data_IF_414471654341
#
_entry.id   IF_414471654341
#
_cell.length_a   1.000
_cell.length_b   1.000
_cell.length_c   1.000
_cell.angle_alpha   90.00
_cell.angle_beta   90.00
_cell.angle_gamma   90.00
#
_symmetry.space_group_name_H-M   'P 1'
#
loop_
_entity.id
_entity.type
_entity.pdbx_description
1 polymer ?
#
# COMPACT_ATOMS: atom_id res chain seq x y z
N UNK A 1 30.62 5.87 -10.71
CA UNK A 1 29.77 4.92 -9.53
C UNK A 1 28.68 5.50 -10.15
N UNK A 2 27.66 4.48 -10.58
CA UNK A 2 26.14 4.71 -10.49
C UNK A 2 25.99 4.77 -8.93
N UNK A 3 25.20 6.10 -8.29
CA UNK A 3 24.47 5.78 -6.89
C UNK A 3 23.56 4.77 -6.98
N UNK A 4 23.28 3.44 -6.77
CA UNK A 4 22.04 2.45 -6.62
C UNK A 4 21.34 3.05 -5.95
N UNK A 5 20.20 3.69 -6.67
CA UNK A 5 19.19 4.28 -5.35
C UNK A 5 18.19 2.88 -5.16
N UNK A 6 18.37 2.75 -3.63
CA UNK A 6 17.63 2.00 -2.92
C UNK A 6 16.27 1.85 -3.99
N UNK A 7 15.98 0.69 -3.87
CA UNK A 7 14.63 0.00 -4.48
C UNK A 7 13.38 1.16 -3.59
N UNK A 8 12.54 1.44 -4.21
CA UNK A 8 10.98 2.21 -3.43
C UNK A 8 9.87 1.59 -3.80
N UNK A 9 8.80 1.38 -3.22
CA UNK A 9 7.37 1.47 -3.07
C UNK A 9 6.72 2.73 -3.03
N UNK A 10 5.56 3.19 -3.52
CA UNK A 10 4.75 3.98 -3.35
C UNK A 10 3.51 3.28 -2.99
N UNK A 11 2.84 2.81 -1.77
CA UNK A 11 1.61 2.61 -1.24
C UNK A 11 0.89 3.80 -1.69
N UNK A 12 -0.60 3.68 -1.81
CA UNK A 12 -1.40 4.27 -1.70
C UNK A 12 -2.82 4.05 -1.45
N UNK A 13 -3.50 5.20 -1.02
CA UNK A 13 -4.97 4.50 -1.03
C UNK A 13 -5.95 5.93 -1.30
N UNK A 14 -7.01 5.93 -2.29
CA UNK A 14 -8.25 6.48 -2.47
C UNK A 14 -9.07 6.51 -1.62
N UNK A 15 -9.78 7.52 -1.28
CA UNK A 15 -11.51 7.73 -0.52
C UNK A 15 -12.15 8.87 -2.29
N UNK A 16 -12.85 7.34 -2.93
CA UNK A 16 -13.83 8.27 -4.07
C UNK A 16 -14.89 8.60 -3.61
N UNK A 17 -15.73 9.08 -4.11
CA UNK A 17 -17.34 9.56 -4.37
C UNK A 17 -18.25 8.56 -4.80
N UNK A 18 -18.11 7.42 -4.69
CA UNK A 18 -18.45 6.26 -5.33
C UNK A 18 -17.73 5.19 -6.49
N UNK A 19 -18.07 3.84 -6.85
CA UNK A 19 -17.53 2.96 -7.19
C UNK A 19 -16.75 2.72 -8.96
N UNK A 20 -17.67 3.99 -9.67
CA UNK A 20 -17.00 4.29 -11.06
C UNK A 20 -16.28 5.27 -11.64
N UNK A 21 -14.82 4.98 -12.03
CA UNK A 21 -13.58 5.73 -11.98
C UNK A 21 -13.61 6.85 -12.97
N UNK A 22 -14.77 6.71 -13.73
CA UNK A 22 -14.69 7.26 -14.83
C UNK A 22 -16.08 8.41 -14.85
N UNK A 23 -17.02 8.39 -13.70
CA UNK A 23 -17.61 9.20 -13.35
C UNK A 23 -17.72 10.09 -11.65
N UNK A 24 -17.11 9.19 -11.03
CA UNK A 24 -16.86 9.41 -9.47
C UNK A 24 -16.03 10.67 -9.37
N UNK A 25 -16.11 11.11 -8.01
CA UNK A 25 -14.81 12.16 -7.94
C UNK A 25 -13.56 11.24 -7.07
N UNK A 26 -12.37 11.52 -6.99
CA UNK A 26 -11.42 11.08 -5.35
C UNK A 26 -11.81 12.44 -5.07
N UNK A 27 -11.87 11.67 -3.51
CA UNK A 27 -12.18 13.16 -2.46
C UNK A 27 -10.59 13.29 -1.34
N UNK A 28 -10.02 12.50 -1.24
CA UNK A 28 -8.45 12.04 -0.77
C UNK A 28 -7.75 11.18 -1.25
N UNK A 29 -6.58 11.71 -1.07
CA UNK A 29 -5.58 10.76 -1.92
C UNK A 29 -4.51 10.52 -0.45
N UNK A 30 -3.91 9.52 -0.11
CA UNK A 30 -2.90 9.04 0.59
C UNK A 30 -2.28 8.82 0.05
N UNK A 31 -0.68 8.51 0.25
CA UNK A 31 0.51 7.62 -0.02
C UNK A 31 1.74 8.18 1.07
N UNK A 32 2.50 6.80 1.34
CA UNK A 32 3.39 6.42 1.45
C UNK A 32 4.76 6.19 0.59
N UNK A 33 5.81 6.77 0.87
CA UNK A 33 7.15 5.77 0.41
C UNK A 33 7.51 5.35 0.89
N UNK A 34 7.79 4.04 0.88
CA UNK A 34 8.88 3.27 1.59
C UNK A 34 10.39 2.60 0.61
N UNK A 35 11.50 2.26 1.33
CA UNK A 35 12.35 1.34 0.99
C UNK A 35 11.86 0.54 0.82
N UNK A 36 11.78 -0.41 -0.48
CA UNK A 36 11.36 -1.32 -0.78
C UNK A 36 12.31 -2.64 0.26
N UNK A 37 13.49 -2.62 0.46
CA UNK A 37 14.10 -3.32 1.33
C UNK A 37 14.14 -3.63 2.35
N UNK A 38 14.14 -2.80 2.92
CA UNK A 38 13.99 -2.33 4.78
C UNK A 38 12.43 -2.00 5.63
N UNK A 39 12.01 -2.15 4.22
CA UNK A 39 10.19 -1.15 4.69
C UNK A 39 10.38 -0.05 5.28
N UNK A 40 11.38 0.95 5.71
CA UNK A 40 11.20 2.35 6.18
C UNK A 40 10.29 3.00 5.58
N UNK A 41 9.58 3.58 6.31
CA UNK A 41 8.94 4.61 5.92
C UNK A 41 9.94 5.89 5.46
N UNK A 42 9.86 6.42 4.01
CA UNK A 42 10.43 7.60 3.51
C UNK A 42 10.60 9.15 3.71
N UNK A 43 8.69 9.08 2.97
CA UNK A 43 8.03 10.32 2.85
C UNK A 43 6.49 9.93 3.04
N UNK A 44 5.83 10.77 3.56
CA UNK A 44 4.05 10.57 3.47
C UNK A 44 3.64 11.52 3.04
N UNK A 45 2.31 11.56 1.93
CA UNK A 45 1.71 12.27 1.12
C UNK A 45 0.05 12.21 1.46
N UNK A 46 -0.53 13.70 1.85
CA UNK A 46 -1.81 13.57 2.15
C UNK A 46 -2.48 14.59 1.67
N UNK A 47 -3.82 14.82 0.86
CA UNK A 47 -4.42 15.69 0.43
C UNK A 47 -5.33 15.37 0.60
N UNK A 48 -6.80 16.47 1.10
CA UNK A 48 -8.42 16.33 0.60
C UNK A 48 -8.14 16.60 -0.75
N UNK A 49 -9.31 16.41 -2.00
CA UNK A 49 -9.41 17.04 -3.03
C UNK A 49 -10.87 17.38 -3.70
N UNK A 50 -11.31 18.62 -3.68
CA UNK A 50 -12.13 19.29 -3.79
C UNK A 50 -13.22 18.52 -4.99
N UNK A 51 -14.39 18.44 -4.92
CA UNK A 51 -15.20 17.94 -5.23
C UNK A 51 -16.96 18.19 -5.37
N UNK A 52 -17.40 18.26 -6.03
CA UNK A 52 -19.24 18.49 -6.04
C UNK A 52 -20.05 17.17 -5.58
N UNK A 53 -20.18 17.44 -4.75
CA UNK A 53 -20.87 16.28 -3.06
C UNK A 53 -22.45 15.85 -4.57
N UNK A 54 -22.64 16.21 -5.13
CA UNK A 54 -23.36 15.86 -6.42
C UNK A 54 -23.21 15.11 -7.22
N UNK A 55 -22.01 14.91 -7.39
CA UNK A 55 -21.63 13.80 -8.21
C UNK A 55 -20.74 12.37 -7.64
N UNK A 56 -21.01 12.70 -6.07
CA UNK A 56 -20.67 11.50 -5.69
C UNK A 56 -22.03 10.75 -5.07
N UNK A 57 -22.19 9.92 -4.74
CA UNK A 57 -22.62 8.54 -4.50
C UNK A 57 -23.27 8.78 -3.07
N UNK A 58 -24.50 9.16 -2.39
CA UNK A 58 -24.90 9.64 -1.27
C UNK A 58 -24.13 8.89 0.07
N UNK A 59 -24.13 6.95 -0.28
CA UNK A 59 -23.80 6.14 0.07
C UNK A 59 -22.89 5.75 0.54
N UNK A 60 -21.76 6.53 -0.60
CA UNK A 60 -20.17 6.59 -0.31
C UNK A 60 -19.74 7.74 0.60
N UNK A 61 -20.70 8.68 0.68
CA UNK A 61 -20.61 10.05 1.40
C UNK A 61 -20.77 9.54 2.55
N UNK A 62 -21.58 8.89 2.83
CA UNK A 62 -22.74 8.78 4.23
C UNK A 62 -21.57 7.11 4.78
N UNK A 63 -20.88 6.23 3.70
CA UNK A 63 -19.45 5.62 4.71
C UNK A 63 -18.39 5.98 4.61
N UNK A 64 -18.31 6.96 4.25
CA UNK A 64 -17.05 8.20 4.59
C UNK A 64 -17.01 9.15 5.41
N UNK A 65 -15.53 9.34 5.49
CA UNK A 65 -15.21 10.32 6.67
C UNK A 65 -15.53 11.78 6.25
N UNK A 66 -17.08 11.94 5.41
CA UNK A 66 -16.57 14.03 4.13
C UNK A 66 -17.14 14.30 5.21
N UNK A 67 -16.45 15.37 5.63
CA UNK A 67 -16.85 16.53 6.84
C UNK A 67 -16.79 18.01 5.58
N UNK A 68 -18.90 18.35 5.28
CA UNK A 68 -18.36 19.75 4.66
C UNK A 68 -17.82 20.48 5.35
N UNK A 69 -17.41 20.75 5.86
CA UNK A 69 -16.56 22.04 6.62
C UNK A 69 -15.23 21.86 6.68
N UNK A 70 -14.63 20.98 6.71
CA UNK A 70 -13.44 20.58 6.85
C UNK A 70 -12.88 20.65 4.86
N UNK A 71 -13.92 19.91 4.23
CA UNK A 71 -13.76 19.98 3.08
C UNK A 71 -13.45 21.14 2.21
N UNK A 72 -14.25 22.18 2.67
CA UNK A 72 -14.51 23.75 2.30
C UNK A 72 -13.00 24.68 3.11
N UNK A 73 -12.70 24.44 3.58
CA UNK A 73 -11.13 25.17 4.55
C UNK A 73 -10.27 23.95 3.70
N UNK A 74 -9.73 22.98 3.85
CA UNK A 74 -8.50 22.44 3.25
C UNK A 74 -8.50 21.66 2.26
N UNK A 75 -9.79 21.89 1.86
CA UNK A 75 -9.64 20.26 0.25
C UNK A 75 -9.19 21.31 -1.33
N UNK A 76 -8.27 21.09 -1.90
CA UNK A 76 -7.39 21.60 -2.55
C UNK A 76 -8.07 21.07 -4.26
N UNK A 77 -7.86 21.90 -5.38
CA UNK A 77 -8.49 21.64 -6.41
C UNK A 77 -7.74 20.60 -6.94
N UNK A 78 -8.57 19.09 -7.69
CA UNK A 78 -8.17 18.24 -8.62
C UNK A 78 -6.83 18.18 -9.23
N UNK A 79 -6.75 19.67 -10.16
CA UNK A 79 -5.79 19.14 -10.83
C UNK A 79 -4.29 19.48 -9.80
N UNK A 80 -4.51 20.51 -8.63
CA UNK A 80 -3.09 21.09 -8.02
C UNK A 80 -3.05 19.79 -6.94
N UNK A 81 -3.97 18.98 -6.70
CA UNK A 81 -3.53 17.85 -5.83
C UNK A 81 -2.96 17.02 -6.98
N UNK A 82 -3.34 16.32 -8.15
CA UNK A 82 -2.76 15.48 -8.84
C UNK A 82 -1.13 16.51 -9.32
N UNK A 83 -0.85 17.62 -9.38
CA UNK A 83 0.19 18.02 -10.06
C UNK A 83 1.40 17.89 -8.82
N UNK A 84 0.85 17.94 -7.45
CA UNK A 84 1.75 17.65 -6.37
C UNK A 84 1.96 16.29 -5.86
N UNK A 85 0.72 15.23 -6.15
CA UNK A 85 1.31 13.67 -6.17
C UNK A 85 1.73 13.28 -7.38
N UNK A 86 2.56 13.99 -8.38
CA UNK A 86 3.40 13.79 -9.87
C UNK A 86 4.45 14.01 -9.02
N UNK A 87 4.23 15.13 -8.58
CA UNK A 87 6.24 15.60 -7.70
C UNK A 87 6.30 14.86 -6.75
N UNK A 88 5.75 14.15 -5.41
CA UNK A 88 5.86 12.94 -5.04
C UNK A 88 6.24 11.83 -5.59
N UNK A 89 5.38 11.51 -6.69
CA UNK A 89 6.15 10.61 -7.39
C UNK A 89 7.36 10.34 -8.05
N UNK A 90 7.57 11.65 -8.43
CA UNK A 90 8.55 11.96 -9.18
C UNK A 90 9.91 11.95 -8.42
N UNK A 91 9.84 12.16 -6.91
CA UNK A 91 10.66 12.30 -5.85
C UNK A 91 11.14 10.67 -5.52
N UNK A 92 10.07 9.87 -5.31
CA UNK A 92 10.60 8.56 -5.10
C UNK A 92 10.53 7.18 -6.58
N UNK A 93 10.82 7.94 -7.69
CA UNK A 93 10.93 7.35 -8.89
C UNK A 93 12.55 6.59 -9.23
N UNK A 94 11.91 4.91 -8.54
CA UNK A 94 13.16 4.43 -8.79
C UNK A 94 13.19 3.29 -10.22
N UNK A 95 12.09 3.20 -10.62
CA UNK A 95 11.55 2.26 -11.44
C UNK A 95 12.25 2.29 -13.01
N UNK A 96 13.14 1.72 -13.33
CA UNK A 96 13.79 2.11 -14.64
C UNK A 96 13.33 1.56 -15.93
N UNK A 97 12.68 2.57 -16.77
CA UNK A 97 11.49 2.18 -18.26
C UNK A 97 12.39 2.52 -18.93
N UNK A 98 12.37 1.60 -20.59
CA UNK A 98 13.06 2.40 -21.34
C UNK A 98 12.15 2.13 -22.30
N UNK A 99 12.23 3.24 -23.46
CA UNK A 99 11.67 4.00 -24.70
C UNK A 99 12.29 3.37 -25.55
N UNK A 100 11.68 3.62 -26.83
CA UNK A 100 11.51 2.64 -28.21
C UNK A 100 12.91 3.35 -29.05
N UNK A 101 13.12 4.20 -28.53
CA UNK A 101 15.04 5.06 -28.88
C UNK A 101 15.97 4.30 -28.48
N UNK A 102 15.55 3.44 -26.95
CA UNK A 102 16.27 3.18 -26.40
C UNK A 102 16.98 4.02 -25.11
N UNK A 103 16.73 5.17 -25.11
CA UNK A 103 16.77 6.13 -23.71
C UNK A 103 16.31 5.34 -22.80
N UNK A 104 16.72 5.85 -21.66
CA UNK A 104 15.41 5.52 -20.14
C UNK A 104 15.21 6.46 -19.26
N UNK A 105 14.17 6.43 -18.69
CA UNK A 105 13.86 7.18 -17.81
C UNK A 105 13.10 6.62 -16.67
N UNK A 106 12.71 7.59 -15.11
CA UNK A 106 12.46 6.47 -14.31
C UNK A 106 10.69 6.85 -13.68
N UNK A 107 10.13 6.26 -13.32
CA UNK A 107 8.89 6.02 -12.83
C UNK A 107 8.43 5.54 -11.30
N UNK A 108 8.23 5.64 -10.26
CA UNK A 108 7.22 5.60 -9.31
C UNK A 108 6.75 4.07 -9.43
N UNK A 109 6.91 3.09 -8.15
CA UNK A 109 6.14 2.13 -8.52
C UNK A 109 5.21 2.05 -7.49
N UNK A 110 3.84 1.92 -7.77
CA UNK A 110 2.70 2.19 -7.19
C UNK A 110 2.46 0.22 -6.09
N UNK A 111 1.67 0.70 -5.19
CA UNK A 111 1.36 -0.67 -4.35
C UNK A 111 -0.10 -0.13 -3.41
N UNK A 112 -0.81 -1.10 -3.17
CA UNK A 112 -1.67 -0.69 -2.24
C UNK A 112 -2.54 -2.07 -1.69
N UNK A 113 -4.07 -2.18 -1.19
CA UNK A 113 -4.71 -3.37 -0.94
C UNK A 113 -5.84 -2.68 -2.05
N UNK A 114 -5.89 -4.37 -2.58
CA UNK A 114 -6.97 -4.06 -3.60
C UNK A 114 -7.20 -2.99 -4.77
N UNK A 115 -5.76 -2.25 -4.26
CA UNK A 115 -5.86 -1.12 -5.00
C UNK A 115 -5.86 -1.18 -6.87
N UNK A 116 -4.66 -2.86 -7.19
CA UNK A 116 -5.11 -2.42 -8.88
C UNK A 116 -6.37 -2.60 -9.37
N UNK A 117 -7.35 -3.44 -8.74
CA UNK A 117 -8.67 -3.47 -9.16
C UNK A 117 -9.48 -2.10 -8.79
N UNK A 118 -9.42 -1.09 -8.22
CA UNK A 118 -10.12 -0.32 -7.38
C UNK A 118 -9.31 1.07 -7.65
N UNK A 119 -8.02 1.43 -6.84
CA UNK A 119 -7.83 2.71 -6.77
C UNK A 119 -7.15 3.56 -7.71
N UNK A 120 -6.37 2.13 -8.66
CA UNK A 120 -5.65 2.41 -10.19
C UNK A 120 -6.18 2.90 -11.30
N UNK A 121 -7.28 2.52 -11.28
CA UNK A 121 -8.54 3.05 -12.28
C UNK A 121 -8.84 4.16 -11.78
N UNK A 122 -9.25 4.29 -10.32
CA UNK A 122 -9.45 6.65 -10.48
C UNK A 122 -8.28 6.53 -11.06
N UNK A 123 -6.93 6.65 -10.55
CA UNK A 123 -6.19 7.34 -10.62
C UNK A 123 -5.56 7.52 -12.24
N UNK A 124 -5.59 6.59 -12.80
CA UNK A 124 -5.42 6.37 -14.16
C UNK A 124 -6.47 7.35 -14.89
N UNK A 125 -7.45 6.92 -14.47
CA UNK A 125 -8.86 7.92 -14.84
C UNK A 125 -8.60 9.60 -14.43
N UNK A 126 -8.26 9.92 -13.59
CA UNK A 126 -7.85 10.97 -12.88
C UNK A 126 -6.70 11.49 -14.28
N UNK A 127 -5.78 11.56 -14.29
CA UNK A 127 -5.16 11.70 -14.92
C UNK A 127 -5.18 11.95 -16.13
N UNK A 128 -5.64 10.73 -16.75
CA UNK A 128 -6.27 10.80 -17.95
C UNK A 128 -7.35 12.22 -18.60
N UNK A 129 -8.38 12.42 -17.08
CA UNK A 129 -9.55 13.61 -17.44
C UNK A 129 -8.44 15.42 -17.45
N UNK A 130 -7.29 15.20 -17.04
CA UNK A 130 -6.47 16.62 -16.72
C UNK A 130 -5.46 16.24 -17.76
N UNK A 131 -5.19 15.45 -18.83
CA UNK A 131 -4.50 15.23 -20.24
C UNK A 131 -3.03 15.50 -19.56
N UNK A 132 -2.87 14.63 -18.24
CA UNK A 132 -1.70 14.83 -17.20
C UNK A 132 -0.90 13.84 -17.66
N UNK A 133 0.50 13.96 -17.89
CA UNK A 133 1.19 12.37 -17.66
C UNK A 133 1.50 11.72 -15.77
N UNK A 134 1.45 10.76 -16.06
CA UNK A 134 0.96 9.92 -14.63
C UNK A 134 2.40 9.29 -14.42
N UNK A 135 3.03 9.96 -13.61
CA UNK A 135 4.61 9.49 -13.51
C UNK A 135 4.88 8.13 -12.59
N UNK A 136 4.42 7.08 -13.10
CA UNK A 136 4.00 5.80 -12.11
C UNK A 136 3.92 4.59 -12.97
N UNK A 137 5.14 3.72 -12.89
CA UNK A 137 4.23 2.37 -13.78
C UNK A 137 2.73 1.65 -13.35
N UNK A 138 2.32 1.59 -14.74
CA UNK A 138 0.34 1.38 -14.58
C UNK A 138 -0.04 0.11 -14.28
N UNK A 139 0.95 -0.84 -13.81
CA UNK A 139 0.78 -1.73 -12.82
C UNK A 139 1.02 -1.29 -11.16
N UNK A 140 -0.22 -1.52 -10.21
CA UNK A 140 0.17 -1.45 -8.89
C UNK A 140 0.25 -2.96 -8.58
N UNK A 141 1.14 -2.78 -7.57
CA UNK A 141 1.52 -4.22 -6.66
C UNK A 141 0.37 -4.28 -5.36
N UNK A 142 -0.51 -5.02 -5.69
CA UNK A 142 -1.50 -5.55 -5.05
C UNK A 142 -1.30 -6.35 -4.02
N UNK A 143 -1.51 -6.01 -2.85
CA UNK A 143 -1.08 -6.54 -1.63
C UNK A 143 -2.23 -8.13 -1.37
N UNK A 144 -3.22 -7.63 -1.78
CA UNK A 144 -4.61 -8.56 -1.66
C UNK A 144 -4.47 -9.83 -2.79
N UNK A 145 -4.03 -9.54 -4.04
CA UNK A 145 -3.40 -10.87 -4.66
C UNK A 145 -2.20 -11.42 -4.47
N UNK A 146 -1.60 -10.58 -3.82
CA UNK A 146 0.16 -11.38 -3.46
C UNK A 146 -0.34 -12.25 -2.04
N UNK A 147 -1.60 -11.73 -1.38
CA UNK A 147 -1.89 -12.92 -0.07
C UNK A 147 -2.70 -13.84 -0.49
N UNK A 148 -3.62 -13.42 -1.42
CA UNK A 148 -4.20 -14.67 -2.30
C UNK A 148 -3.39 -16.07 -2.85
N UNK A 149 -2.32 -15.64 -3.33
CA UNK A 149 -1.43 -16.51 -4.44
C UNK A 149 -0.49 -17.26 -2.67
N UNK A 150 -0.19 -16.37 -1.89
CA UNK A 150 0.91 -16.67 -0.80
C UNK A 150 -0.33 -18.15 -0.09
N UNK A 151 -1.25 -18.07 0.02
CA UNK A 151 -2.51 -18.95 0.79
C UNK A 151 -2.64 -20.09 -0.50
N UNK A 152 -2.56 -20.00 -1.56
CA UNK A 152 -2.96 -20.71 -2.33
C UNK A 152 -1.80 -21.95 -2.61
N UNK A 153 -0.42 -20.97 -2.61
CA UNK A 153 1.21 -21.95 -2.58
C UNK A 153 1.78 -21.99 -2.10
N UNK A 154 0.65 -22.11 -0.53
CA UNK A 154 1.54 -22.61 0.71
C UNK A 154 0.00 -22.97 1.27
N UNK A 155 -0.62 -24.33 1.24
CA UNK A 155 -1.68 -24.46 1.65
C UNK A 155 -1.49 -25.16 2.91
N UNK A 156 -0.31 -25.44 3.51
CA UNK A 156 0.46 -25.72 5.41
C UNK A 156 -0.17 -24.05 6.13
N UNK A 157 -0.12 -23.43 5.73
CA UNK A 157 -0.62 -22.17 6.21
C UNK A 157 -1.99 -21.96 6.71
N UNK A 158 -2.42 -21.90 8.26
CA UNK A 158 -3.62 -21.51 8.09
C UNK A 158 -4.54 -20.23 7.36
N UNK A 159 -5.50 -20.79 7.11
CA UNK A 159 -6.38 -19.60 5.88
C UNK A 159 -6.81 -18.29 6.49
N UNK A 160 -6.63 -17.11 6.35
CA UNK A 160 -7.37 -16.70 7.51
C UNK A 160 -8.87 -16.77 6.46
N UNK A 161 -10.03 -15.81 7.47
CA UNK A 161 -11.04 -15.92 7.21
C UNK A 161 -11.48 -14.87 6.09
N UNK A 162 -10.75 -14.00 5.63
CA UNK A 162 -10.85 -13.31 4.51
C UNK A 162 -9.80 -12.30 4.13
N UNK A 163 -9.62 -11.96 3.09
CA UNK A 163 -8.12 -11.18 2.60
C UNK A 163 -9.08 -9.40 2.85
N UNK A 164 -9.78 -9.28 3.64
CA UNK A 164 -9.56 -7.97 4.05
C UNK A 164 -7.75 -7.54 4.83
N UNK A 165 -7.84 -5.85 4.72
CA UNK A 165 -6.77 -5.63 5.08
C UNK A 165 -6.84 -5.87 6.55
N UNK A 166 -7.56 -5.54 7.50
CA UNK A 166 -7.86 -5.61 8.89
C UNK A 166 -7.72 -7.10 9.44
N UNK A 167 -8.35 -7.92 8.32
CA UNK A 167 -7.79 -9.64 8.99
C UNK A 167 -6.06 -9.93 8.51
N UNK A 168 -5.83 -9.69 7.84
CA UNK A 168 -4.69 -9.96 7.27
C UNK A 168 -3.41 -9.27 8.13
N UNK A 169 -3.63 -7.52 8.43
CA UNK A 169 -3.27 -7.42 9.39
C UNK A 169 -3.23 -7.84 11.29
N UNK A 170 -4.28 -8.27 11.29
CA UNK A 170 -4.57 -9.26 12.46
C UNK A 170 -3.46 -10.49 12.14
N UNK A 171 -3.75 -11.21 11.07
CA UNK A 171 -3.26 -12.53 10.76
C UNK A 171 -1.39 -12.49 10.83
N UNK A 172 -0.86 -11.24 10.38
CA UNK A 172 0.45 -11.43 10.62
C UNK A 172 0.50 -10.58 11.14
N UNK A 173 0.36 -10.43 12.56
CA UNK A 173 1.02 -9.51 13.58
C UNK A 173 1.53 -8.12 13.35
N UNK A 174 0.48 -7.36 12.55
CA UNK A 174 1.38 -5.77 12.46
C UNK A 174 1.02 -5.26 12.90
N UNK A 175 2.35 -4.24 13.01
CA UNK A 175 2.01 -3.21 14.51
C UNK A 175 1.04 -1.98 14.37
N UNK A 176 0.85 -1.52 12.51
CA UNK A 176 -0.21 -0.42 12.50
C UNK A 176 -1.49 -1.03 12.70
N UNK A 177 -2.67 -0.76 13.21
CA UNK A 177 -3.99 -1.09 12.82
C UNK A 177 -4.47 0.02 12.22
N UNK A 178 -5.59 -0.83 11.08
CA UNK A 178 -6.20 0.01 10.26
C UNK A 178 -7.19 0.32 10.82
N UNK A 179 -7.78 1.84 11.13
CA UNK A 179 -8.19 2.48 11.57
C UNK A 179 -9.19 3.51 10.72
N UNK A 180 -9.61 3.30 9.31
CA UNK A 180 -10.18 3.96 8.46
C UNK A 180 -9.39 4.98 7.96
N UNK A 181 -8.29 5.67 8.70
CA UNK A 181 -7.34 7.03 8.42
C UNK A 181 -6.78 6.36 7.05
N UNK A 182 -6.60 7.40 6.22
CA UNK A 182 -5.88 6.75 4.74
C UNK A 182 -4.21 6.39 5.45
N UNK A 183 -3.58 7.08 6.23
CA UNK A 183 -2.53 7.06 6.55
C UNK A 183 -2.17 5.88 7.30
N UNK A 184 -3.11 5.35 8.47
CA UNK A 184 -2.86 4.00 9.22
C UNK A 184 -3.07 2.85 7.68
N UNK A 185 -4.34 3.01 7.31
CA UNK A 185 -4.51 2.02 6.30
C UNK A 185 -2.80 2.00 5.28
N UNK A 186 -2.84 2.90 4.95
CA UNK A 186 -1.59 2.69 3.98
C UNK A 186 -0.23 2.04 4.37
N UNK A 187 0.10 2.88 6.00
CA UNK A 187 0.97 1.65 6.93
C UNK A 187 1.09 0.39 7.17
N UNK A 188 -0.32 0.16 7.09
CA UNK A 188 -0.51 -1.09 7.60
C UNK A 188 -0.62 -1.56 6.28
N UNK A 189 -0.83 -1.86 5.32
CA UNK A 189 -0.83 -2.23 4.35
C UNK A 189 0.72 -2.54 3.65
N UNK A 190 1.48 -1.24 3.82
CA UNK A 190 2.95 -1.77 3.51
C UNK A 190 3.39 -2.68 4.49
N UNK A 191 3.38 -2.77 5.88
CA UNK A 191 3.81 -3.69 6.83
C UNK A 191 3.25 -4.97 6.28
N UNK A 192 1.96 -5.23 6.06
CA UNK A 192 1.36 -6.32 5.21
C UNK A 192 2.39 -6.76 4.30
N UNK A 193 2.14 -5.88 3.31
CA UNK A 193 3.37 -6.25 2.53
C UNK A 193 4.45 -6.77 2.85
N UNK A 194 5.34 -6.53 3.63
CA UNK A 194 6.98 -6.90 4.19
C UNK A 194 6.36 -8.11 5.00
N UNK A 195 5.19 -8.44 5.63
CA UNK A 195 4.92 -9.64 6.06
C UNK A 195 4.77 -10.72 5.27
N UNK A 196 4.02 -10.38 3.89
CA UNK A 196 4.14 -11.73 2.95
C UNK A 196 5.62 -12.13 2.38
N UNK A 197 6.46 -10.75 1.87
CA UNK A 197 7.28 -10.79 1.21
C UNK A 197 8.65 -11.40 2.12
N UNK A 198 8.26 -11.65 3.14
CA UNK A 198 9.04 -12.52 4.30
C UNK A 198 8.63 -13.74 4.27
N UNK A 199 7.45 -13.77 4.42
CA UNK A 199 6.97 -15.18 4.52
C UNK A 199 7.41 -16.32 3.13
N UNK A 200 7.56 -15.66 1.79
CA UNK A 200 8.57 -16.25 0.44
C UNK A 200 9.62 -16.73 0.72
N UNK A 201 10.51 -16.41 2.24
CA UNK A 201 11.27 -16.98 2.19
C UNK A 201 11.72 -17.83 2.72
N UNK A 202 12.75 -19.17 2.50
CA UNK A 202 12.21 -20.74 2.89
C UNK A 202 12.96 -20.71 4.78
N UNK A 203 12.33 -21.30 5.10
CA UNK A 203 12.56 -21.57 6.72
C UNK A 203 13.70 -22.93 6.54
N UNK A 204 14.76 -22.54 6.85
CA UNK A 204 15.73 -23.78 7.49
C UNK A 204 14.93 -25.25 8.31
N UNK A 205 14.96 -26.04 8.16
CA UNK A 205 14.39 -27.17 8.86
C UNK A 205 15.03 -27.34 10.52
N UNK A 206 16.16 -26.07 10.80
CA UNK A 206 16.25 -26.36 12.30
C UNK A 206 15.55 -25.22 13.04
N UNK A 207 15.54 -23.83 12.01
CA UNK A 207 14.35 -23.16 11.95
C UNK A 207 13.10 -23.67 12.40
N UNK A 208 12.75 -24.33 11.84
CA UNK A 208 10.89 -25.16 11.92
C UNK A 208 11.14 -25.59 13.18
N UNK A 209 11.90 -26.39 13.42
CA UNK A 209 11.81 -27.45 14.86
C UNK A 209 11.75 -26.54 16.04
N UNK A 210 13.09 -25.40 15.55
CA UNK A 210 13.05 -24.26 16.65
C UNK A 210 11.44 -23.63 17.06
N UNK A 211 11.04 -23.55 16.13
CA UNK A 211 9.62 -23.10 16.10
C UNK A 211 8.37 -23.85 16.31
N UNK A 212 8.40 -25.46 16.42
CA UNK A 212 7.80 -26.61 17.01
C UNK A 212 7.52 -25.95 18.37
N UNK A 213 8.63 -26.32 18.79
CA UNK A 213 9.58 -26.58 19.98
C UNK A 213 8.55 -25.22 21.22
N UNK A 214 9.38 -24.46 20.67
CA UNK A 214 8.35 -23.01 20.98
C UNK A 214 7.09 -23.00 21.07
N UNK A 215 6.23 -23.39 19.89
CA UNK A 215 4.90 -23.51 19.97
C UNK A 215 4.29 -23.99 20.91
N UNK A 216 5.16 -25.51 21.21
CA UNK A 216 4.36 -26.34 22.13
C UNK A 216 4.74 -25.64 23.68
N UNK A 217 5.52 -24.74 23.86
CA UNK A 217 6.07 -24.47 25.00
C UNK A 217 5.49 -23.29 25.50
N UNK A 218 5.01 -22.36 24.73
CA UNK A 218 4.15 -21.29 24.97
C UNK A 218 2.39 -21.44 24.30
N UNK A 219 2.49 -22.18 23.94
CA UNK A 219 0.68 -22.07 23.55
C UNK A 219 0.59 -21.45 22.20
N UNK A 220 1.45 -20.87 21.80
CA UNK A 220 1.66 -19.70 20.61
C UNK A 220 2.03 -20.45 19.10
N UNK A 221 0.78 -20.58 18.34
CA UNK A 221 0.92 -20.93 17.13
C UNK A 221 2.63 -20.21 16.57
N UNK A 222 3.17 -21.64 15.85
CA UNK A 222 4.38 -21.51 14.98
C UNK A 222 4.58 -19.98 14.02
N UNK A 223 3.66 -20.00 13.28
CA UNK A 223 3.06 -18.95 12.39
C UNK A 223 2.84 -17.58 13.30
N UNK A 224 2.70 -17.74 14.64
CA UNK A 224 2.59 -16.74 15.48
C UNK A 224 4.08 -16.20 16.33
N UNK A 225 4.36 -16.89 16.30
CA UNK A 225 6.29 -16.78 16.52
C UNK A 225 7.13 -16.75 15.60
N UNK A 226 7.02 -17.37 14.56
CA UNK A 226 7.42 -16.92 13.08
C UNK A 226 7.03 -14.83 13.03
N UNK A 227 6.26 -14.81 12.39
CA UNK A 227 5.60 -13.55 12.45
C UNK A 227 6.12 -12.47 13.78
N UNK A 228 6.29 -13.01 14.94
CA UNK A 228 7.08 -12.34 16.21
C UNK A 228 8.23 -12.21 16.32
N UNK A 229 9.26 -13.12 15.86
CA UNK A 229 10.50 -13.70 15.94
C UNK A 229 10.98 -12.50 14.53
N UNK A 230 10.60 -12.13 13.69
CA UNK A 230 10.71 -11.53 12.23
C UNK A 230 10.30 -10.36 12.37
N UNK A 231 9.14 -9.85 13.34
CA UNK A 231 9.06 -8.64 13.78
C UNK A 231 9.85 -7.71 14.62
N UNK A 232 10.36 -8.60 15.39
CA UNK A 232 11.20 -8.38 16.67
C UNK A 232 12.71 -8.30 15.64
N UNK A 233 12.86 -8.73 15.06
CA UNK A 233 14.26 -9.39 14.32
C UNK A 233 14.64 -8.07 13.71
N UNK A 234 13.79 -7.17 12.77
CA UNK A 234 13.62 -6.02 12.34
C UNK A 234 13.63 -5.32 13.37
N UNK A 235 12.85 -4.81 14.13
CA UNK A 235 13.01 -3.57 15.31
C UNK A 235 14.36 -3.42 15.42
N UNK A 236 14.84 -4.57 15.87
CA UNK A 236 16.65 -4.84 16.38
C UNK A 236 17.26 -4.50 15.26
N UNK A 237 17.53 -4.80 14.06
CA UNK A 237 18.08 -4.21 12.94
C UNK A 237 18.38 -3.09 13.02
N UNK A 238 16.72 -2.25 13.06
CA UNK A 238 16.60 -1.19 12.86
C UNK A 238 17.27 0.36 13.70
N UNK A 239 18.45 -0.62 14.84
CA UNK A 239 19.38 0.45 15.70
C UNK A 239 20.86 0.09 15.06
N UNK A 240 20.86 1.30 14.05
CA UNK A 240 22.15 2.07 13.81
C UNK A 240 21.67 2.84 13.16
#
# INVERSE_FOLDING_TARGET
MTVEHEDRLVFFDLETGGLDPNRHPICEIGAVSVSASTGATLETFHMLVLFDPKEADPRSLSLKKYDPALWATAAMSPSLVAEYFSQFLRRHATCIRRRADGSTYRVAKLAGHNAESFDGPFLRAWYRRFKKYLPAAMSVLDTKQRAMWLFEEQPQLPRPENLKLETLAKYFGVTTRPDHTALNDILATAQVYQAIRRQSVPVTESQQLYLEVLAERTGITELKLLNQAINSLVRDLDLA
#
